data_IF_684894590194
#
_entry.id   IF_684894590194
#
_cell.length_a   1.000
_cell.length_b   1.000
_cell.length_c   1.000
_cell.angle_alpha   90.00
_cell.angle_beta   90.00
_cell.angle_gamma   90.00
#
_symmetry.space_group_name_H-M   'P 1'
#
loop_
_entity.id
_entity.type
_entity.pdbx_description
1 polymer ?
#
# COMPACT_ATOMS: atom_id res chain seq x y z
N UNK A 1 0.05 7.26 -9.52
CA UNK A 1 -0.60 6.60 -9.37
C UNK A 1 -1.89 7.38 -10.47
N UNK A 2 -2.03 8.52 -10.21
CA UNK A 2 -3.30 9.61 -11.46
C UNK A 2 -2.80 9.57 -12.75
N UNK A 3 -1.51 9.68 -12.68
CA UNK A 3 -0.72 9.91 -14.41
C UNK A 3 -0.65 8.44 -14.92
N UNK A 4 -0.77 7.30 -14.63
CA UNK A 4 -0.42 6.23 -14.91
C UNK A 4 -2.02 5.50 -15.37
N UNK A 5 -2.51 5.79 -14.47
CA UNK A 5 -4.06 5.42 -14.43
C UNK A 5 -4.81 5.96 -15.42
N UNK A 6 -4.12 7.40 -16.31
CA UNK A 6 -4.91 7.70 -16.85
C UNK A 6 -3.91 7.37 -18.66
N UNK A 7 -2.91 7.03 -18.21
CA UNK A 7 -2.09 6.39 -19.74
C UNK A 7 -2.86 4.92 -19.86
N UNK A 8 -3.72 4.61 -18.49
CA UNK A 8 -4.09 3.06 -18.68
C UNK A 8 -5.15 2.76 -18.20
N UNK A 9 -6.52 3.63 -18.93
CA UNK A 9 -7.64 3.28 -18.79
C UNK A 9 -8.40 2.21 -18.87
N UNK A 10 -9.25 1.57 -17.61
CA UNK A 10 -9.60 0.05 -17.43
C UNK A 10 -8.73 -0.50 -17.06
N UNK A 11 -7.85 -0.49 -16.87
CA UNK A 11 -6.73 -1.04 -15.76
C UNK A 11 -7.32 -1.11 -14.25
N UNK A 12 -6.80 -2.25 -13.94
CA UNK A 12 -7.50 -2.49 -12.41
C UNK A 12 -6.28 -2.15 -11.51
N UNK A 13 -4.92 -2.12 -11.95
CA UNK A 13 -3.73 -2.10 -11.53
C UNK A 13 -3.26 -1.36 -10.19
N UNK A 14 -4.50 -0.91 -10.02
CA UNK A 14 -4.92 0.55 -8.44
C UNK A 14 -5.66 -0.03 -8.01
N UNK A 15 -6.79 -1.17 -8.05
CA UNK A 15 -7.61 -1.57 -7.63
C UNK A 15 -7.11 -2.51 -5.77
N UNK A 16 -7.80 -2.15 -4.73
CA UNK A 16 -7.45 -3.01 -3.74
C UNK A 16 -8.18 -3.35 -3.59
N UNK A 17 -8.70 -5.15 -3.94
CA UNK A 17 -9.74 -5.51 -3.73
C UNK A 17 -9.36 -6.73 -2.72
N UNK A 18 -10.62 -7.33 -1.66
CA UNK A 18 -10.10 -8.22 -0.33
C UNK A 18 -11.55 -8.67 -0.37
N UNK A 19 -11.17 -9.83 -0.60
CA UNK A 19 -12.92 -11.37 -0.32
C UNK A 19 -12.23 -11.97 0.79
N UNK A 20 -13.77 -11.83 1.89
CA UNK A 20 -14.19 -12.38 2.92
C UNK A 20 -15.22 -13.52 2.43
N UNK A 21 -14.72 -14.99 2.88
CA UNK A 21 -16.11 -15.92 2.84
C UNK A 21 -16.55 -15.66 4.58
N UNK A 22 -17.92 -15.67 4.85
CA UNK A 22 -18.26 -15.33 6.01
C UNK A 22 -18.79 -16.73 6.40
N UNK A 23 -18.12 -16.66 8.25
CA UNK A 23 -19.58 -18.02 8.43
C UNK A 23 -21.16 -17.66 8.55
N UNK A 24 -21.88 -18.71 8.32
CA UNK A 24 -23.48 -18.73 7.65
C UNK A 24 -23.58 -18.03 9.11
N UNK A 25 -23.26 -17.96 10.33
CA UNK A 25 -23.76 -17.08 11.25
C UNK A 25 -23.18 -15.50 11.42
N UNK A 26 -23.15 -14.91 10.42
CA UNK A 26 -22.78 -13.66 10.34
C UNK A 26 -24.14 -13.50 9.43
N UNK A 27 -25.07 -12.15 10.66
CA UNK A 27 -26.32 -11.51 9.58
C UNK A 27 -25.74 -10.39 9.12
N UNK A 28 -26.34 -10.56 7.82
CA UNK A 28 -25.90 -10.11 6.63
C UNK A 28 -26.44 -8.57 6.43
N UNK A 29 -27.77 -8.22 7.44
CA UNK A 29 -28.35 -7.29 7.37
C UNK A 29 -27.52 -6.67 8.26
N UNK A 30 -27.46 -6.76 9.25
CA UNK A 30 -26.33 -6.07 10.34
C UNK A 30 -25.10 -5.73 9.54
N UNK A 31 -24.78 -6.72 9.15
CA UNK A 31 -23.26 -6.29 8.48
C UNK A 31 -23.51 -5.07 7.41
N UNK A 32 -24.57 -4.91 6.32
CA UNK A 32 -24.58 -3.98 5.63
C UNK A 32 -24.78 -2.78 6.57
N UNK A 33 -25.85 -2.67 7.26
CA UNK A 33 -25.65 -1.33 8.41
C UNK A 33 -24.24 -1.24 9.29
N UNK A 34 -23.59 -2.20 9.40
CA UNK A 34 -22.14 -1.88 9.90
C UNK A 34 -21.18 -1.23 8.93
N UNK A 35 -21.13 -1.48 7.59
CA UNK A 35 -20.32 -1.25 6.52
C UNK A 35 -20.95 0.45 6.24
N UNK A 36 -22.44 0.28 5.88
CA UNK A 36 -22.92 1.99 5.80
C UNK A 36 -22.29 3.31 7.05
N UNK A 37 -22.43 2.25 8.07
CA UNK A 37 -21.78 2.97 9.46
C UNK A 37 -20.38 3.58 9.09
N UNK A 38 -19.41 2.42 8.66
CA UNK A 38 -18.07 2.61 8.31
C UNK A 38 -17.58 3.82 7.31
N UNK A 39 -18.72 3.68 6.04
CA UNK A 39 -18.73 4.66 5.46
C UNK A 39 -18.94 6.28 5.42
N UNK A 40 -19.63 5.96 6.62
CA UNK A 40 -20.29 7.47 7.18
C UNK A 40 -19.01 8.19 8.21
N UNK A 41 -18.25 7.02 8.84
CA UNK A 41 -17.20 7.55 9.71
C UNK A 41 -16.23 7.86 8.96
N UNK A 42 -15.89 7.70 7.44
CA UNK A 42 -14.35 8.13 6.99
C UNK A 42 -15.25 8.73 5.56
N UNK A 43 -15.13 10.04 5.95
CA UNK A 43 -16.00 11.11 4.67
C UNK A 43 -14.98 11.38 3.82
N UNK A 44 -13.38 10.42 3.48
CA UNK A 44 -12.41 10.89 2.42
C UNK A 44 -13.13 9.76 1.53
N UNK A 45 -13.96 8.29 1.68
CA UNK A 45 -14.15 8.02 0.77
C UNK A 45 -15.30 8.39 0.29
N UNK A 46 -15.83 9.43 0.33
CA UNK A 46 -16.85 9.93 -0.58
C UNK A 46 -16.66 10.68 -1.55
N UNK A 47 -15.30 11.01 -1.61
CA UNK A 47 -14.16 11.88 -2.74
C UNK A 47 -14.32 11.68 -4.02
N UNK A 48 -14.62 12.57 -4.75
CA UNK A 48 -14.51 12.86 -6.26
C UNK A 48 -13.34 13.21 -6.89
N UNK A 49 -13.16 13.00 -7.94
CA UNK A 49 -12.09 13.81 -8.85
C UNK A 49 -12.53 13.89 -9.82
N UNK A 50 -12.44 15.15 -10.07
CA UNK A 50 -12.73 16.46 -11.52
C UNK A 50 -11.81 17.43 -12.23
N UNK A 51 -12.17 17.10 -12.68
CA UNK A 51 -11.02 18.43 -13.65
C UNK A 51 -11.39 19.92 -13.81
N UNK A 52 -10.63 21.06 -13.24
CA UNK A 52 -11.07 22.12 -13.45
C UNK A 52 -11.53 22.59 -14.73
N UNK A 53 -11.57 23.90 -14.88
CA UNK A 53 -11.66 24.67 -16.24
C UNK A 53 -10.05 24.60 -16.36
N UNK A 54 -9.00 25.07 -15.73
CA UNK A 54 -7.68 25.16 -15.86
C UNK A 54 -6.98 23.92 -16.20
N UNK A 55 -7.64 23.31 -16.27
CA UNK A 55 -6.84 21.28 -16.44
C UNK A 55 -6.42 21.14 -15.30
N UNK A 56 -6.83 21.45 -13.98
CA UNK A 56 -6.14 21.06 -13.04
C UNK A 56 -7.06 19.95 -12.36
N UNK A 57 -6.62 18.26 -12.01
CA UNK A 57 -6.81 17.58 -10.97
C UNK A 57 -7.61 17.80 -9.75
N UNK A 58 -8.81 18.19 -9.78
CA UNK A 58 -9.19 18.24 -8.10
C UNK A 58 -9.80 17.37 -7.39
N UNK A 59 -9.77 17.22 -6.13
CA UNK A 59 -10.86 16.66 -5.33
C UNK A 59 -11.91 16.95 -4.44
N UNK A 60 -13.15 16.44 -4.53
CA UNK A 60 -14.01 17.32 -3.75
C UNK A 60 -14.82 15.57 -3.34
N UNK A 61 -15.28 16.13 -1.73
CA UNK A 61 -16.41 15.77 -1.17
C UNK A 61 -17.54 15.33 -1.63
N UNK A 62 -18.14 14.63 -1.86
CA UNK A 62 -20.09 14.62 -2.19
C UNK A 62 -20.23 14.52 -0.95
N UNK A 63 -20.84 15.61 -0.19
CA UNK A 63 -21.45 15.47 1.10
C UNK A 63 -23.32 15.23 1.01
N UNK A 64 -23.56 15.03 -0.67
CA UNK A 64 -24.79 14.97 -0.96
C UNK A 64 -25.06 12.68 -1.35
N UNK A 65 -23.73 12.42 -1.25
CA UNK A 65 -23.82 10.79 -0.97
C UNK A 65 -24.26 10.31 -0.19
N UNK A 66 -25.02 9.17 -0.12
CA UNK A 66 -25.27 8.49 1.07
C UNK A 66 -25.24 7.35 -0.13
N UNK A 67 -24.19 6.64 0.77
CA UNK A 67 -24.09 5.23 0.75
C UNK A 67 -25.16 4.35 1.75
N UNK A 68 -25.22 3.05 0.62
CA UNK A 68 -26.38 2.12 1.03
C UNK A 68 -25.49 0.52 0.29
N UNK A 69 -24.81 -0.48 1.30
CA UNK A 69 -24.45 -1.74 1.02
C UNK A 69 -25.32 -2.36 0.29
N UNK A 70 -25.02 -3.15 -0.85
CA UNK A 70 -25.98 -3.81 -1.48
C UNK A 70 -25.85 -5.76 -1.31
N UNK A 71 -26.54 -6.36 -1.07
CA UNK A 71 -26.72 -7.49 -0.46
C UNK A 71 -27.01 -8.37 -2.19
N UNK A 72 -26.18 -8.79 -2.66
CA UNK A 72 -26.46 -9.69 -4.00
C UNK A 72 -26.75 -11.14 -4.24
N UNK A 73 -27.47 -11.11 -4.83
CA UNK A 73 -27.47 -12.99 -4.74
C UNK A 73 -26.28 -13.68 -6.33
N UNK A 74 -25.33 -14.50 -5.56
CA UNK A 74 -24.72 -14.76 -6.48
C UNK A 74 -23.44 -14.10 -6.89
N UNK A 75 -22.69 -14.28 -7.37
CA UNK A 75 -20.85 -13.86 -7.83
C UNK A 75 -20.42 -13.96 -8.63
N UNK A 76 -19.58 -13.74 -9.35
CA UNK A 76 -18.40 -14.16 -10.65
C UNK A 76 -17.64 -13.12 -10.52
N UNK A 77 -16.80 -14.27 -9.46
CA UNK A 77 -15.24 -14.19 -9.25
C UNK A 77 -14.24 -13.41 -10.56
N UNK A 78 -14.76 -14.24 -11.89
CA UNK A 78 -13.96 -13.28 -12.84
C UNK A 78 -13.84 -11.81 -13.09
N UNK A 79 -15.32 -11.25 -12.62
CA UNK A 79 -15.88 -9.75 -13.11
C UNK A 79 -15.82 -9.12 -11.60
N UNK A 80 -15.34 -9.72 -10.66
CA UNK A 80 -15.79 -9.09 -9.64
C UNK A 80 -14.95 -8.20 -9.47
N UNK A 81 -13.69 -8.31 -9.90
CA UNK A 81 -12.90 -7.02 -9.85
C UNK A 81 -13.24 -6.19 -11.19
N UNK A 82 -13.21 -4.78 -10.85
CA UNK A 82 -13.61 -3.95 -12.03
C UNK A 82 -13.28 -2.81 -12.22
N UNK A 83 -12.60 -2.16 -13.81
CA UNK A 83 -11.89 -0.79 -13.55
C UNK A 83 -12.74 0.31 -12.82
N UNK A 84 -12.07 1.25 -12.27
CA UNK A 84 -12.55 2.44 -11.88
C UNK A 84 -12.30 3.34 -12.99
N UNK A 85 -13.84 4.22 -13.29
CA UNK A 85 -13.05 6.10 -13.89
C UNK A 85 -13.20 6.69 -12.84
N UNK A 86 -12.22 7.23 -12.97
CA UNK A 86 -11.61 8.35 -11.87
C UNK A 86 -12.65 9.10 -11.69
N UNK A 87 -12.90 10.22 -12.52
CA UNK A 87 -13.50 11.36 -12.68
C UNK A 87 -15.58 10.58 -12.33
N UNK A 88 -15.98 12.07 -11.42
CA UNK A 88 -17.33 11.70 -12.01
C UNK A 88 -17.78 10.13 -10.61
N UNK A 89 -16.97 9.02 -10.68
CA UNK A 89 -17.41 8.06 -9.90
C UNK A 89 -16.92 8.04 -8.29
N UNK A 90 -17.65 6.71 -7.88
CA UNK A 90 -17.34 6.49 -6.44
C UNK A 90 -16.36 5.50 -6.45
N UNK A 91 -15.31 5.85 -5.75
CA UNK A 91 -13.97 4.58 -5.80
C UNK A 91 -13.59 3.80 -4.56
N UNK A 92 -14.42 3.27 -4.52
CA UNK A 92 -15.19 2.35 -3.85
C UNK A 92 -16.13 1.40 -4.20
N UNK A 93 -16.31 -0.31 -3.29
CA UNK A 93 -17.27 -1.12 -4.19
C UNK A 93 -17.09 -2.07 -2.40
N UNK A 94 -18.00 -1.51 -1.57
CA UNK A 94 -18.20 -2.69 -0.58
C UNK A 94 -19.56 -3.34 -0.65
N UNK A 95 -19.52 -4.64 -1.21
CA UNK A 95 -20.60 -5.21 -1.51
C UNK A 95 -20.68 -6.83 -0.78
N UNK A 96 -21.79 -7.10 -0.34
CA UNK A 96 -21.84 -8.37 0.37
C UNK A 96 -22.31 -9.38 -0.64
N UNK A 97 -22.23 -10.62 -0.83
CA UNK A 97 -23.01 -11.59 -1.96
C UNK A 97 -23.29 -12.70 -1.40
N UNK A 98 -24.42 -12.89 -1.85
CA UNK A 98 -24.82 -14.43 -1.12
C UNK A 98 -24.60 -15.29 -2.05
N UNK A 99 -24.15 -16.55 -2.19
CA UNK A 99 -23.76 -17.62 -3.21
C UNK A 99 -24.49 -19.10 -2.57
N UNK A 100 -24.86 -19.67 -3.41
CA UNK A 100 -25.15 -21.44 -2.86
C UNK A 100 -23.76 -21.87 -2.24
N UNK A 101 -22.57 -21.61 -2.25
CA UNK A 101 -21.63 -22.00 -1.26
C UNK A 101 -21.10 -21.48 -0.14
N UNK A 102 -21.69 -20.22 0.19
CA UNK A 102 -21.45 -19.47 1.22
C UNK A 102 -21.77 -17.97 1.06
N UNK A 103 -21.56 -16.90 1.81
CA UNK A 103 -21.82 -15.58 1.54
C UNK A 103 -20.46 -14.73 2.05
N UNK A 104 -19.86 -13.65 0.89
CA UNK A 104 -18.76 -13.15 0.95
C UNK A 104 -19.06 -11.79 1.02
N UNK A 105 -18.36 -11.33 1.70
CA UNK A 105 -17.99 -9.83 1.74
C UNK A 105 -16.73 -9.58 0.63
N UNK A 106 -17.04 -8.67 -0.31
CA UNK A 106 -16.28 -8.15 -1.25
C UNK A 106 -15.93 -6.37 -0.70
N UNK A 107 -14.61 -6.42 -0.52
CA UNK A 107 -13.87 -4.82 -0.80
C UNK A 107 -13.39 -4.73 -2.00
N UNK A 108 -13.27 -3.89 -2.79
CA UNK A 108 -12.92 -2.79 -3.55
C UNK A 108 -12.55 -1.51 -3.22
N UNK A 109 -11.39 -1.36 -3.55
CA UNK A 109 -11.26 0.68 -3.49
C UNK A 109 -10.21 0.79 -4.41
N UNK A 110 -10.38 1.71 -5.00
CA UNK A 110 -9.14 2.37 -5.81
C UNK A 110 -8.32 2.99 -4.98
N UNK A 111 -6.78 2.98 -5.15
CA UNK A 111 -5.40 3.14 -4.47
C UNK A 111 -5.20 4.65 -4.46
N UNK A 112 -5.90 5.61 -5.20
CA UNK A 112 -5.75 7.08 -4.98
C UNK A 112 -6.52 7.33 -3.78
N UNK A 113 -7.52 6.95 -3.40
CA UNK A 113 -8.13 6.98 -1.92
C UNK A 113 -8.35 6.23 -0.85
N UNK A 114 -7.14 5.18 -0.98
CA UNK A 114 -6.62 4.79 0.05
C UNK A 114 -5.20 3.82 0.03
N UNK A 115 -4.72 3.30 1.14
CA UNK A 115 -3.92 1.89 0.81
C UNK A 115 -4.01 1.06 1.85
N UNK A 116 -2.97 0.47 2.07
CA UNK A 116 -3.97 -1.05 3.03
C UNK A 116 -4.01 -1.17 3.83
N UNK A 117 -3.02 -0.31 4.70
CA UNK A 117 -3.44 0.56 6.12
C UNK A 117 -5.15 1.01 6.31
N UNK A 118 -5.41 1.49 5.29
CA UNK A 118 -6.78 2.00 5.18
C UNK A 118 -7.27 0.71 5.57
N UNK A 119 -7.12 -0.42 4.35
CA UNK A 119 -7.75 -1.07 4.28
C UNK A 119 -8.33 -1.75 5.74
N UNK A 120 -7.14 -2.05 6.64
CA UNK A 120 -6.99 -2.80 7.90
C UNK A 120 -8.08 -1.44 8.89
N UNK A 121 -7.86 -0.49 8.57
CA UNK A 121 -8.92 0.43 9.51
C UNK A 121 -10.00 0.50 9.14
N UNK A 122 -10.99 0.20 7.86
CA UNK A 122 -12.17 -0.12 7.73
C UNK A 122 -12.44 -1.33 7.50
N UNK A 123 -12.22 -2.50 7.52
CA UNK A 123 -11.93 -3.81 8.05
C UNK A 123 -12.44 -3.80 9.61
N UNK A 124 -11.46 -3.25 10.44
CA UNK A 124 -11.75 -3.00 11.99
C UNK A 124 -13.01 -1.88 12.15
N UNK A 125 -12.99 -1.36 11.61
CA UNK A 125 -14.60 -0.37 12.12
C UNK A 125 -15.98 -1.09 11.65
N UNK A 126 -15.83 -2.03 10.81
CA UNK A 126 -16.66 -2.34 10.13
C UNK A 126 -16.86 -3.41 11.58
N UNK A 127 -16.30 -4.31 11.71
CA UNK A 127 -16.12 -4.80 12.90
C UNK A 127 -16.70 -4.48 14.13
N UNK A 128 -16.33 -3.70 14.79
CA UNK A 128 -16.60 -2.76 15.51
C UNK A 128 -18.34 -2.33 15.69
N UNK A 129 -18.67 -1.65 14.19
CA UNK A 129 -19.86 -1.61 14.21
C UNK A 129 -20.99 -2.37 14.06
N UNK A 130 -20.40 -3.63 13.53
CA UNK A 130 -21.19 -4.88 13.69
C UNK A 130 -21.10 -5.40 14.98
N UNK A 131 -20.38 -5.31 15.81
CA UNK A 131 -20.51 -5.46 17.61
C UNK A 131 -21.43 -4.46 18.05
N UNK A 132 -21.57 -3.33 17.40
CA UNK A 132 -22.41 -2.73 18.08
C UNK A 132 -22.18 -1.54 18.49
N UNK A 133 -20.45 -0.61 18.17
CA UNK A 133 -20.42 0.29 18.68
C UNK A 133 -20.52 1.23 17.45
N UNK A 134 -21.00 2.45 18.50
CA UNK A 134 -20.99 3.66 17.26
C UNK A 134 -19.78 4.62 17.09
N UNK A 135 -19.11 4.58 15.53
CA UNK A 135 -18.37 5.06 14.90
C UNK A 135 -18.18 6.53 15.44
N UNK A 136 -17.21 6.84 15.57
CA UNK A 136 -17.09 8.96 15.25
C UNK A 136 -16.08 8.95 14.06
N UNK A 137 -16.96 10.05 13.78
CA UNK A 137 -16.51 10.40 12.50
C UNK A 137 -14.86 10.95 12.81
N UNK A 138 -14.32 10.68 11.75
CA UNK A 138 -12.92 10.88 11.54
C UNK A 138 -12.28 12.19 10.85
N UNK A 139 -11.58 12.91 12.37
CA UNK A 139 -11.55 14.33 12.70
C UNK A 139 -10.78 14.89 11.91
N UNK A 140 -9.37 14.28 11.67
CA UNK A 140 -8.35 14.78 10.96
C UNK A 140 -8.44 13.67 9.87
N UNK A 141 -8.75 14.30 8.45
CA UNK A 141 -8.79 13.70 7.18
C UNK A 141 -7.63 13.74 6.01
N UNK A 142 -7.64 12.78 5.11
CA UNK A 142 -6.90 13.19 4.18
C UNK A 142 -7.28 14.59 3.32
N UNK A 143 -8.30 14.88 3.27
CA UNK A 143 -8.44 17.04 2.77
C UNK A 143 -7.41 17.39 3.41
N UNK A 144 -7.32 17.67 4.69
CA UNK A 144 -6.93 18.30 6.37
C UNK A 144 -5.08 17.89 5.57
N UNK A 145 -4.70 17.01 5.60
CA UNK A 145 -3.50 15.97 5.20
C UNK A 145 -3.41 16.51 3.77
N UNK A 146 -3.73 17.42 2.83
CA UNK A 146 -3.38 17.47 1.61
C UNK A 146 -3.73 18.93 1.82
N UNK A 147 -4.16 19.77 2.68
CA UNK A 147 -4.22 21.50 2.70
C UNK A 147 -2.34 21.37 3.80
N UNK A 148 -2.27 20.49 4.57
CA UNK A 148 -0.88 20.81 5.29
C UNK A 148 0.38 20.52 4.57
N UNK A 149 0.14 19.71 3.32
CA UNK A 149 1.10 19.24 2.58
C UNK A 149 1.74 20.33 1.45
N UNK A 150 0.72 21.14 1.62
CA UNK A 150 0.16 22.57 0.48
C UNK A 150 1.02 23.45 1.04
N UNK A 151 0.76 23.84 1.74
CA UNK A 151 1.54 24.76 3.01
C UNK A 151 2.50 24.35 3.28
N UNK A 152 2.84 23.78 3.48
CA UNK A 152 4.64 23.07 3.73
C UNK A 152 5.40 22.91 2.89
N UNK A 153 5.14 22.97 1.13
CA UNK A 153 5.72 23.53 0.13
C UNK A 153 6.80 24.50 0.24
N UNK A 154 6.49 25.70 1.12
CA UNK A 154 7.34 26.70 1.06
C UNK A 154 7.93 26.72 2.17
N UNK A 155 8.05 25.61 3.30
CA UNK A 155 8.68 25.53 4.31
C UNK A 155 10.16 25.23 4.58
N UNK A 156 10.88 25.88 5.12
CA UNK A 156 11.84 25.38 5.71
C UNK A 156 12.51 23.83 5.69
N UNK A 157 11.29 23.21 5.82
CA UNK A 157 11.61 21.42 6.42
C UNK A 157 11.51 21.22 4.72
N UNK A 158 10.88 21.44 4.00
CA UNK A 158 10.87 21.37 2.42
C UNK A 158 12.15 20.97 1.80
N UNK A 159 12.92 22.31 1.94
CA UNK A 159 14.39 22.78 1.26
C UNK A 159 15.13 21.54 2.09
N UNK A 160 15.20 21.41 3.29
CA UNK A 160 15.60 20.67 4.49
C UNK A 160 15.47 19.05 3.26
N UNK A 161 14.90 18.60 3.32
CA UNK A 161 14.36 17.01 2.73
C UNK A 161 14.71 17.16 1.39
N UNK A 162 14.45 18.15 0.25
CA UNK A 162 15.50 18.59 -0.87
C UNK A 162 16.82 18.08 -0.35
N UNK A 163 17.17 19.13 0.43
CA UNK A 163 19.14 18.59 0.68
C UNK A 163 19.11 17.37 1.14
N UNK A 164 18.51 17.08 1.75
CA UNK A 164 18.85 15.24 2.36
C UNK A 164 18.25 14.63 0.74
N UNK A 165 17.74 14.24 0.24
CA UNK A 165 18.28 13.16 -0.74
C UNK A 165 18.98 13.79 -1.80
N UNK A 166 19.35 14.78 -1.78
CA UNK A 166 20.62 15.51 -2.94
C UNK A 166 21.58 14.75 -2.03
N UNK A 167 22.05 14.81 -1.29
CA UNK A 167 23.02 14.34 -0.42
C UNK A 167 23.30 12.95 -0.68
N UNK A 168 22.26 12.30 -0.59
CA UNK A 168 22.09 10.78 -0.36
C UNK A 168 22.75 10.24 -1.75
N UNK A 169 21.94 10.45 -3.28
CA UNK A 169 21.22 10.58 -4.66
C UNK A 169 21.90 11.21 -5.48
N UNK A 170 22.73 11.94 -5.19
CA UNK A 170 23.19 13.15 -6.38
C UNK A 170 24.64 12.27 -6.85
N UNK A 171 25.33 11.27 -6.05
CA UNK A 171 26.46 10.05 -6.88
C UNK A 171 25.97 9.16 -7.12
N UNK A 172 24.64 8.59 -6.45
CA UNK A 172 23.79 7.53 -6.68
C UNK A 172 24.42 6.34 -7.87
N UNK A 173 24.14 7.30 -9.13
CA UNK A 173 24.06 6.53 -11.00
C UNK A 173 22.51 6.15 -11.18
N UNK A 174 21.41 6.60 -10.70
CA UNK A 174 20.10 6.19 -10.74
C UNK A 174 19.71 4.90 -10.20
N UNK A 175 18.43 4.09 -10.57
CA UNK A 175 17.80 3.12 -10.04
C UNK A 175 18.68 1.82 -10.75
N UNK A 176 18.66 0.73 -10.44
CA UNK A 176 19.04 -0.53 -11.37
C UNK A 176 17.81 -1.51 -11.22
N UNK A 177 17.81 -2.46 -12.19
CA UNK A 177 16.68 -3.24 -12.17
C UNK A 177 17.55 -4.54 -12.44
N UNK A 178 16.67 -5.85 -12.34
CA UNK A 178 17.14 -7.16 -12.95
C UNK A 178 17.00 -6.97 -14.32
N UNK A 179 17.80 -7.64 -15.24
CA UNK A 179 17.76 -7.55 -17.05
C UNK A 179 16.78 -8.50 -17.46
N UNK A 180 15.93 -8.16 -18.31
CA UNK A 180 15.13 -8.94 -18.70
C UNK A 180 15.42 -10.34 -19.51
N UNK A 181 15.41 -11.35 -19.37
CA UNK A 181 15.39 -12.67 -20.09
C UNK A 181 15.30 -12.66 -21.78
N UNK A 182 14.29 -11.92 -21.62
CA UNK A 182 13.65 -11.65 -23.08
C UNK A 182 12.89 -10.31 -23.29
N UNK A 183 13.13 -9.80 -24.41
CA UNK A 183 12.57 -8.34 -24.34
C UNK A 183 11.37 -8.33 -25.99
N UNK A 184 10.61 -7.83 -25.66
CA UNK A 184 9.30 -7.23 -26.81
C UNK A 184 8.08 -8.36 -26.80
N UNK A 185 7.95 -9.10 -25.78
CA UNK A 185 6.66 -9.31 -25.13
C UNK A 185 5.60 -8.25 -24.52
N UNK A 186 4.29 -8.66 -24.81
CA UNK A 186 3.53 -7.63 -24.32
C UNK A 186 3.77 -8.37 -22.48
N UNK A 187 3.67 -7.05 -21.64
CA UNK A 187 3.87 -6.96 -20.33
C UNK A 187 2.45 -8.10 -19.97
N UNK A 188 3.30 -8.92 -18.94
CA UNK A 188 2.17 -10.08 -18.42
C UNK A 188 2.59 -9.89 -17.04
N UNK A 189 1.76 -9.79 -16.04
CA UNK A 189 2.29 -10.14 -14.40
C UNK A 189 1.93 -11.53 -14.17
N UNK A 190 3.25 -12.16 -13.39
CA UNK A 190 3.00 -13.41 -13.09
C UNK A 190 3.47 -13.32 -11.54
N UNK A 191 2.79 -13.84 -10.41
CA UNK A 191 2.77 -13.81 -8.99
C UNK A 191 3.32 -15.22 -9.04
N UNK A 192 4.76 -15.40 -8.05
CA UNK A 192 5.18 -16.38 -7.22
C UNK A 192 4.88 -16.27 -5.86
N UNK A 193 4.53 -17.22 -5.71
CA UNK A 193 4.56 -17.17 -3.74
C UNK A 193 5.18 -18.75 -3.26
N UNK A 194 5.91 -18.02 -2.34
CA UNK A 194 7.34 -19.24 -1.82
C UNK A 194 7.63 -18.76 -0.24
N UNK A 195 7.18 -19.80 0.23
CA UNK A 195 7.55 -20.49 1.58
C UNK A 195 8.86 -20.85 1.80
N UNK A 196 9.60 -19.66 2.36
CA UNK A 196 10.97 -20.24 2.87
C UNK A 196 11.19 -21.45 4.06
N UNK A 197 11.99 -22.24 4.38
CA UNK A 197 12.42 -23.51 5.12
C UNK A 197 13.83 -23.35 5.78
N UNK A 198 14.66 -22.93 4.55
CA UNK A 198 16.52 -22.43 4.94
C UNK A 198 16.39 -21.33 5.98
N UNK A 199 15.30 -20.87 6.95
CA UNK A 199 15.78 -20.23 8.05
C UNK A 199 14.58 -19.73 8.63
N UNK A 200 14.67 -19.73 9.98
CA UNK A 200 12.97 -18.99 10.73
C UNK A 200 12.90 -17.89 11.02
N UNK A 201 11.65 -17.47 11.40
CA UNK A 201 11.48 -16.66 12.01
C UNK A 201 12.21 -16.00 13.30
N UNK A 202 12.37 -16.42 13.87
CA UNK A 202 12.98 -16.38 15.21
C UNK A 202 14.39 -16.64 15.03
N UNK A 203 15.22 -16.91 14.14
CA UNK A 203 16.65 -16.93 13.19
C UNK A 203 16.64 -15.47 13.26
N UNK A 204 15.89 -14.82 12.54
CA UNK A 204 16.04 -13.55 12.07
C UNK A 204 16.18 -12.42 13.11
N UNK A 205 14.81 -12.65 13.58
CA UNK A 205 14.36 -11.77 14.78
C UNK A 205 15.78 -11.66 15.61
N UNK A 206 16.20 -13.12 15.98
CA UNK A 206 17.88 -12.92 16.96
C UNK A 206 18.62 -12.47 15.99
N UNK A 207 19.04 -12.54 14.70
CA UNK A 207 20.02 -11.70 14.30
C UNK A 207 19.72 -10.10 14.18
N UNK A 208 18.17 -9.71 13.84
CA UNK A 208 17.98 -8.08 13.97
C UNK A 208 17.95 -7.81 15.49
N UNK A 209 17.90 -8.15 16.36
CA UNK A 209 17.88 -8.01 17.51
C UNK A 209 19.49 -7.91 17.88
N UNK A 210 20.80 -8.63 17.55
CA UNK A 210 21.79 -8.69 17.97
C UNK A 210 22.56 -7.87 17.03
N UNK A 211 22.20 -7.26 15.79
CA UNK A 211 22.48 -6.07 15.35
C UNK A 211 21.86 -4.76 15.57
N UNK A 212 20.97 -4.94 16.30
CA UNK A 212 20.56 -3.52 16.51
C UNK A 212 19.21 -2.75 14.96
N UNK A 213 19.18 -3.88 14.15
CA UNK A 213 18.45 -3.37 13.15
C UNK A 213 16.46 -4.39 13.59
N UNK A 214 15.90 -4.03 12.11
CA UNK A 214 15.01 -4.17 11.95
C UNK A 214 14.63 -5.12 10.92
N UNK A 215 13.36 -6.22 10.87
CA UNK A 215 13.69 -7.03 10.03
C UNK A 215 13.63 -6.35 8.75
N UNK A 216 12.85 -5.40 8.61
CA UNK A 216 12.35 -4.36 7.42
C UNK A 216 14.00 -4.22 6.53
N UNK A 217 14.75 -3.35 7.39
CA UNK A 217 16.20 -3.50 7.29
C UNK A 217 16.80 -4.25 6.63
N UNK A 218 16.76 -5.65 7.12
CA UNK A 218 17.59 -6.95 6.81
C UNK A 218 16.90 -7.04 5.94
N UNK A 219 15.76 -7.39 5.20
CA UNK A 219 15.07 -7.62 3.97
C UNK A 219 15.59 -6.56 3.04
N UNK A 220 15.39 -5.52 3.00
CA UNK A 220 15.72 -4.53 2.24
C UNK A 220 17.58 -4.39 1.78
N UNK A 221 18.16 -4.58 2.92
CA UNK A 221 20.04 -4.85 2.87
C UNK A 221 19.71 -5.87 2.04
N UNK A 222 19.29 -7.58 2.58
CA UNK A 222 19.15 -8.59 1.51
C UNK A 222 18.97 -8.35 -0.03
N UNK A 223 17.65 -7.72 -0.56
CA UNK A 223 17.41 -7.06 -1.48
C UNK A 223 18.60 -6.61 -2.16
N UNK A 224 18.67 -5.42 -1.84
CA UNK A 224 20.04 -4.15 -2.10
C UNK A 224 21.23 -5.05 -2.55
N UNK A 225 21.90 -5.99 -1.78
CA UNK A 225 22.97 -6.78 -1.99
C UNK A 225 22.55 -8.10 -3.14
N UNK A 226 21.50 -8.68 -3.07
CA UNK A 226 21.45 -9.48 -4.32
C UNK A 226 21.23 -8.86 -5.61
N UNK A 227 20.61 -7.58 -5.66
CA UNK A 227 20.25 -6.48 -6.93
C UNK A 227 21.23 -5.99 -7.42
N UNK A 228 22.38 -5.73 -6.46
CA UNK A 228 23.72 -4.98 -6.57
C UNK A 228 24.65 -6.17 -7.39
N UNK A 229 24.74 -7.38 -6.68
CA UNK A 229 25.50 -8.33 -6.98
C UNK A 229 24.72 -8.91 -8.80
N UNK A 230 23.78 -9.17 -8.97
CA UNK A 230 23.64 -9.65 -9.93
C UNK A 230 23.78 -8.48 -11.07
N UNK A 231 23.56 -7.08 -10.79
CA UNK A 231 24.21 -6.20 -11.86
C UNK A 231 25.97 -6.01 -11.42
N UNK A 232 26.77 -7.11 -11.00
CA UNK A 232 27.91 -6.91 -10.80
C UNK A 232 28.35 -5.69 -10.39
N UNK A 233 27.54 -5.03 -9.30
CA UNK A 233 27.90 -3.79 -8.62
C UNK A 233 28.10 -4.61 -7.42
N UNK A 234 28.53 -2.97 -6.24
CA UNK A 234 29.22 -2.82 -5.04
C UNK A 234 27.67 -2.53 -4.24
N UNK A 235 26.60 -1.52 -5.16
CA UNK A 235 25.66 -0.75 -4.54
C UNK A 235 24.64 -1.04 -5.47
N UNK A 236 23.64 -0.55 -5.03
CA UNK A 236 22.10 -0.91 -5.33
C UNK A 236 21.24 0.34 -5.15
N UNK A 237 20.65 1.13 -6.04
CA UNK A 237 19.36 2.03 -5.75
C UNK A 237 18.06 1.41 -6.10
N UNK A 238 17.02 1.19 -5.71
CA UNK A 238 15.82 0.84 -5.43
C UNK A 238 14.79 1.21 -4.71
N UNK A 239 13.41 0.53 -4.92
CA UNK A 239 12.58 1.26 -4.00
C UNK A 239 11.81 0.46 -3.09
N UNK A 240 11.29 1.17 -1.65
CA UNK A 240 10.80 0.69 -1.05
C UNK A 240 9.60 1.31 -0.09
N UNK A 241 8.23 0.62 0.21
CA UNK A 241 7.36 1.81 0.80
C UNK A 241 6.85 1.85 2.08
N UNK A 242 6.77 2.85 2.60
CA UNK A 242 6.67 3.62 4.50
C UNK A 242 5.20 4.01 3.97
N UNK A 243 4.32 3.41 5.84
CA UNK A 243 3.05 4.04 5.34
C UNK A 243 2.59 5.33 5.70
N UNK A 244 3.20 6.05 5.84
CA UNK A 244 3.24 7.86 5.74
C UNK A 244 2.85 7.77 6.93
N UNK A 245 2.59 7.01 8.12
CA UNK A 245 1.82 7.31 9.24
C UNK A 245 2.59 7.95 10.63
N UNK A 246 3.40 9.02 10.50
CA UNK A 246 4.51 9.45 11.60
C UNK A 246 4.09 9.81 12.54
N UNK A 247 2.37 11.31 11.79
CA UNK A 247 1.84 12.09 12.92
C UNK A 247 0.87 11.27 13.57
N UNK A 248 0.65 11.05 14.35
CA UNK A 248 -0.31 10.57 15.93
C UNK A 248 -1.81 11.00 15.24
N UNK A 249 -2.03 11.84 14.09
CA UNK A 249 -3.64 12.68 13.75
C UNK A 249 -3.72 11.10 12.64
N UNK A 250 -2.50 10.59 11.86
CA UNK A 250 -2.95 10.01 11.03
C UNK A 250 -2.87 8.53 11.22
N UNK A 251 -3.26 8.10 12.39
CA UNK A 251 -3.24 7.18 12.91
C UNK A 251 -4.54 5.91 12.26
N UNK A 252 -5.82 6.88 12.14
CA UNK A 252 -7.15 5.83 11.57
C UNK A 252 -7.54 6.83 10.85
N UNK A 253 -6.57 7.56 9.82
CA UNK A 253 -6.80 8.12 8.66
C UNK A 253 -7.29 7.23 7.70
N UNK A 254 -8.17 7.57 6.88
CA UNK A 254 -8.19 6.75 5.23
C UNK A 254 -7.76 7.53 4.17
N UNK A 255 -7.06 7.22 3.65
CA UNK A 255 -6.21 8.03 2.40
C UNK A 255 -5.33 7.29 1.99
N UNK A 256 -4.97 7.66 0.94
CA UNK A 256 -3.48 7.10 -0.28
C UNK A 256 -2.32 8.14 0.74
N UNK A 257 -2.09 7.00 1.93
CA UNK A 257 -0.71 7.94 2.58
C UNK A 257 0.40 7.27 2.83
N UNK A 258 0.66 6.12 1.95
CA UNK A 258 1.58 5.31 1.90
C UNK A 258 2.93 5.96 0.48
N UNK A 259 3.92 6.15 1.34
CA UNK A 259 5.00 6.89 0.02
C UNK A 259 6.23 5.76 -0.23
N UNK A 260 6.37 6.22 -1.48
CA UNK A 260 7.27 5.23 -1.91
C UNK A 260 8.60 5.96 -1.51
N UNK A 261 9.74 5.31 -1.34
CA UNK A 261 10.99 5.81 -0.44
C UNK A 261 12.01 4.93 -1.84
N UNK A 262 13.27 5.80 -1.86
CA UNK A 262 14.44 5.52 -2.70
C UNK A 262 15.14 4.66 -1.92
N UNK A 263 16.22 3.65 -1.74
CA UNK A 263 16.87 3.17 -0.96
C UNK A 263 18.29 3.21 -1.85
N UNK A 264 19.25 3.74 -0.88
CA UNK A 264 20.38 3.39 -1.78
C UNK A 264 21.22 2.55 -0.83
N UNK A 265 21.54 1.16 -1.28
CA UNK A 265 22.04 0.15 -0.44
C UNK A 265 23.68 -0.01 -1.49
N UNK A 266 24.71 0.51 -0.53
CA UNK A 266 26.61 0.74 -0.56
C UNK A 266 26.97 -0.84 0.37
N UNK A 267 27.14 -1.82 -0.30
CA UNK A 267 27.79 -2.80 0.26
C UNK A 267 29.51 -3.25 -0.38
N UNK A 268 30.27 -2.02 -0.24
CA UNK A 268 31.87 -2.10 -0.53
C UNK A 268 32.43 -2.47 0.33
N UNK A 269 31.61 -2.24 1.75
CA UNK A 269 32.33 -2.48 3.16
C UNK A 269 31.99 -3.58 3.79
N UNK A 270 32.43 -3.71 5.09
CA UNK A 270 31.23 -4.81 5.64
C UNK A 270 29.41 -4.23 5.74
N UNK A 271 29.34 -5.70 5.93
CA UNK A 271 27.67 -6.12 6.28
C UNK A 271 27.23 -5.34 7.18
N UNK A 272 27.60 -5.25 8.44
CA UNK A 272 27.45 -4.46 9.47
C UNK A 272 27.16 -3.01 8.97
N UNK A 273 28.27 -2.32 8.42
CA UNK A 273 28.25 -0.99 7.89
C UNK A 273 26.75 -0.92 6.80
N UNK A 274 26.66 -1.23 6.19
CA UNK A 274 25.72 -2.09 5.40
C UNK A 274 24.22 -1.52 5.87
N UNK A 275 24.05 -2.40 7.00
CA UNK A 275 22.76 -2.58 7.62
C UNK A 275 22.58 -1.62 8.25
N UNK A 276 23.52 -1.17 8.59
CA UNK A 276 24.10 0.57 9.70
C UNK A 276 23.77 1.92 8.74
N UNK A 277 24.15 1.61 7.59
CA UNK A 277 23.46 2.91 6.94
C UNK A 277 22.44 2.76 6.16
N UNK A 278 21.67 1.45 5.71
CA UNK A 278 20.33 1.42 5.80
C UNK A 278 19.34 1.84 6.36
N UNK A 279 20.15 1.46 7.64
CA UNK A 279 18.74 1.64 8.58
C UNK A 279 18.66 3.15 8.59
N UNK A 280 19.59 3.81 8.95
CA UNK A 280 20.13 5.08 9.11
C UNK A 280 19.43 6.04 8.34
N UNK A 281 19.35 5.64 6.57
CA UNK A 281 19.02 6.23 5.57
C UNK A 281 17.59 6.01 5.70
N UNK A 282 17.27 4.71 5.92
CA UNK A 282 15.22 4.60 6.11
C UNK A 282 14.47 5.61 7.40
N UNK A 283 15.50 5.86 8.58
CA UNK A 283 14.99 6.65 9.53
C UNK A 283 15.24 8.18 9.31
N UNK A 284 15.79 8.13 8.36
CA UNK A 284 16.08 9.92 8.06
C UNK A 284 15.28 9.97 6.06
N UNK A 285 14.67 9.40 5.82
CA UNK A 285 14.03 9.29 4.31
C UNK A 285 12.56 9.59 5.06
N UNK A 286 12.33 8.67 6.23
CA UNK A 286 10.95 8.78 6.84
C UNK A 286 10.61 10.55 7.73
N UNK A 287 11.52 10.77 8.09
CA UNK A 287 11.76 11.99 8.33
C UNK A 287 11.77 13.08 7.78
N UNK A 288 11.97 12.66 6.27
CA UNK A 288 12.38 14.00 5.02
C UNK A 288 10.95 13.54 4.29
N UNK A 289 10.18 12.68 4.68
CA UNK A 289 8.72 12.33 3.66
C UNK A 289 7.83 13.28 2.78
N UNK A 290 7.79 14.64 3.49
CA UNK A 290 7.60 15.90 2.86
C UNK A 290 7.87 16.01 1.19
N UNK A 291 9.23 15.61 0.78
CA UNK A 291 9.54 15.99 -0.34
C UNK A 291 9.12 14.62 -0.87
N UNK A 292 8.55 14.25 -2.57
CA UNK A 292 7.70 13.59 -2.74
C UNK A 292 8.56 13.08 -3.68
N UNK A 293 8.33 12.24 -3.90
CA UNK A 293 8.83 10.17 -4.61
C UNK A 293 9.15 11.11 -6.09
N UNK A 294 8.27 11.49 -6.79
CA UNK A 294 8.17 11.85 -7.96
C UNK A 294 8.87 12.97 -8.43
N UNK A 295 9.37 14.16 -7.55
CA UNK A 295 10.43 14.76 -7.31
C UNK A 295 11.93 14.08 -7.45
N UNK A 296 12.05 13.12 -6.17
CA UNK A 296 13.37 12.31 -6.21
C UNK A 296 13.43 11.67 -8.13
N UNK A 297 12.17 11.09 -8.48
CA UNK A 297 12.50 10.34 -9.03
C UNK A 297 13.00 11.21 -10.68
N UNK A 298 12.64 11.98 -10.82
CA UNK A 298 13.01 13.36 -11.72
C UNK A 298 14.00 13.38 -11.62
N UNK A 299 14.53 14.45 -10.45
CA UNK A 299 15.93 14.92 -10.12
C UNK A 299 17.23 14.06 -10.33
N UNK A 300 16.99 13.15 -9.77
CA UNK A 300 17.81 11.55 -9.87
C UNK A 300 17.46 10.51 -10.51
N UNK A 301 17.07 10.57 -11.75
CA UNK A 301 16.96 9.29 -12.33
C UNK A 301 16.05 7.99 -11.55
N UNK A 302 15.33 8.06 -10.72
CA UNK A 302 15.21 7.33 -9.69
C UNK A 302 13.93 6.02 -10.21
N UNK A 303 14.21 5.03 -10.78
CA UNK A 303 12.61 4.50 -11.07
C UNK A 303 11.69 3.43 -9.96
N UNK A 304 10.66 2.73 -9.69
CA UNK A 304 10.06 2.25 -9.06
C UNK A 304 10.38 0.67 -9.96
N UNK A 305 11.32 0.47 -10.35
CA UNK A 305 11.30 -0.96 -11.31
C UNK A 305 11.28 -2.07 -10.58
N UNK A 306 12.30 -1.81 -9.72
CA UNK A 306 12.64 -2.73 -8.58
C UNK A 306 12.26 -2.13 -7.25
N UNK A 307 11.00 -3.21 -6.28
CA UNK A 307 10.53 -2.68 -5.14
C UNK A 307 10.90 -3.92 -4.22
N UNK A 308 11.48 -3.46 -3.19
CA UNK A 308 10.92 -4.72 -1.85
C UNK A 308 10.06 -4.36 -0.68
N UNK A 309 9.26 -4.92 -0.48
CA UNK A 309 8.11 -4.61 0.70
C UNK A 309 7.98 -5.29 1.93
N UNK A 310 8.47 -4.57 3.27
CA UNK A 310 8.00 -6.16 4.10
C UNK A 310 6.89 -5.69 5.27
N UNK A 311 6.33 -6.37 5.06
CA UNK A 311 4.76 -6.25 5.51
C UNK A 311 4.95 -7.37 7.03
N UNK A 312 5.84 -7.46 7.88
CA UNK A 312 6.01 -8.19 8.86
C UNK A 312 4.34 -9.42 8.84
N UNK A 313 4.32 -9.20 10.15
CA UNK A 313 3.08 -10.32 10.61
C UNK A 313 1.92 -9.81 9.77
N UNK A 314 1.43 -10.48 8.84
CA UNK A 314 0.58 -9.75 7.69
C UNK A 314 -1.02 -9.59 8.92
N UNK A 315 -1.30 -8.38 8.45
CA UNK A 315 -2.80 -8.09 8.98
C UNK A 315 -4.10 -9.37 8.49
N UNK A 316 -4.11 -10.25 9.28
CA UNK A 316 -4.86 -11.09 9.17
C UNK A 316 -6.39 -10.71 9.66
N UNK A 317 -7.30 -10.39 8.81
CA UNK A 317 -8.56 -10.15 9.13
C UNK A 317 -9.57 -11.89 9.13
N UNK A 318 -9.68 -11.80 10.34
CA UNK A 318 -10.57 -12.91 10.56
C UNK A 318 -11.80 -13.80 10.98
N UNK A 319 -12.41 -12.67 11.48
CA UNK A 319 -13.82 -12.99 11.81
C UNK A 319 -14.37 -11.39 11.67
N UNK A 320 -15.84 -11.59 11.83
CA UNK A 320 -16.77 -10.60 11.88
C UNK A 320 -17.52 -10.88 13.52
N UNK A 321 -17.59 -9.76 13.93
CA UNK A 321 -18.18 -10.38 15.07
C UNK A 321 -18.23 -11.07 16.05
N UNK A 322 -16.94 -11.58 15.99
CA UNK A 322 -16.60 -13.00 16.67
C UNK A 322 -16.82 -14.32 15.92
N UNK A 323 -17.50 -14.12 14.66
CA UNK A 323 -17.48 -15.26 14.05
C UNK A 323 -16.41 -14.87 12.42
N UNK A 324 -15.79 -16.58 12.58
CA UNK A 324 -14.77 -16.58 11.52
C UNK A 324 -15.51 -16.05 10.19
N UNK A 325 -14.15 -15.29 9.93
CA UNK A 325 -14.36 -15.11 8.47
C UNK A 325 -12.75 -15.34 7.39
N UNK A 326 -13.03 -16.28 6.32
CA UNK A 326 -12.12 -16.56 5.59
C UNK A 326 -11.28 -15.56 4.67
N UNK A 327 -10.10 -15.30 4.24
CA UNK A 327 -9.68 -14.47 3.42
C UNK A 327 -9.53 -15.54 2.30
N UNK A 328 -10.14 -14.65 0.93
CA UNK A 328 -9.76 -15.69 -0.40
C UNK A 328 -9.53 -14.83 -1.33
N UNK A 329 -7.94 -15.53 -1.85
CA UNK A 329 -7.71 -14.81 -3.03
C UNK A 329 -8.54 -14.23 -4.22
N UNK A 330 -8.08 -13.09 -4.24
CA UNK A 330 -8.49 -12.11 -5.47
C UNK A 330 -7.06 -12.20 -6.21
N UNK A 331 -7.53 -12.73 -7.66
CA UNK A 331 -6.69 -12.36 -8.26
C UNK A 331 -6.42 -11.06 -9.47
N UNK A 332 -5.06 -10.09 -9.61
CA UNK A 332 -5.03 -8.96 -10.24
C UNK A 332 -4.45 -9.69 -11.62
N UNK A 333 -4.55 -9.14 -12.46
CA UNK A 333 -3.76 -9.55 -13.57
C UNK A 333 -2.51 -8.45 -14.21
N UNK A 334 -2.10 -7.78 -13.21
CA UNK A 334 -1.24 -6.75 -13.17
C UNK A 334 -0.39 -6.23 -12.06
N UNK A 335 0.86 -5.60 -12.71
CA UNK A 335 2.03 -5.54 -11.41
C UNK A 335 2.20 -3.82 -11.39
N UNK A 336 2.25 -3.40 -10.58
CA UNK A 336 2.60 -2.15 -10.44
C UNK A 336 3.91 -1.50 -10.54
N UNK A 337 5.23 -2.55 -10.39
CA UNK A 337 6.62 -2.35 -10.64
C UNK A 337 7.36 -3.61 -11.28
N UNK A 338 7.65 -3.43 -12.55
CA UNK A 338 8.65 -4.74 -13.06
C UNK A 338 9.25 -5.87 -12.13
N UNK A 339 9.61 -5.51 -11.63
CA UNK A 339 10.07 -6.37 -9.93
C UNK A 339 9.66 -6.16 -8.49
N UNK A 340 8.60 -6.97 -8.48
CA UNK A 340 8.28 -6.34 -6.53
C UNK A 340 8.33 -7.57 -5.79
N UNK A 341 9.04 -7.62 -4.67
CA UNK A 341 8.81 -8.17 -3.72
C UNK A 341 8.55 -7.64 -2.44
N UNK A 342 7.05 -8.76 -2.15
CA UNK A 342 6.60 -8.35 -0.45
C UNK A 342 7.22 -9.72 0.21
N UNK A 343 7.22 -9.27 1.56
CA UNK A 343 7.71 -9.82 2.65
C UNK A 343 6.96 -10.27 3.34
N UNK A 344 5.92 -11.21 4.03
CA UNK A 344 5.27 -11.44 5.21
C UNK A 344 5.61 -12.37 6.07
N UNK A 345 4.98 -12.84 6.94
CA UNK A 345 4.77 -13.96 7.98
C UNK A 345 3.52 -14.11 8.28
N UNK A 346 3.42 -15.81 7.73
CA UNK A 346 2.44 -16.29 8.01
C UNK A 346 2.81 -17.62 8.26
N UNK A 347 1.92 -18.38 9.55
CA UNK A 347 2.53 -19.38 10.31
C UNK A 347 3.56 -19.47 10.78
N UNK A 348 4.12 -18.19 11.63
CA UNK A 348 5.27 -18.15 11.92
C UNK A 348 6.70 -18.57 10.63
N UNK A 349 6.45 -18.76 9.45
CA UNK A 349 7.36 -18.87 8.45
C UNK A 349 7.69 -17.18 7.67
N UNK A 350 8.29 -16.70 6.88
CA UNK A 350 8.52 -15.74 5.80
C UNK A 350 8.02 -16.40 4.57
N UNK A 351 7.00 -15.52 4.14
CA UNK A 351 6.65 -15.56 2.59
C UNK A 351 7.38 -14.74 1.82
N UNK A 352 7.47 -15.16 0.58
CA UNK A 352 7.98 -14.04 -0.22
C UNK A 352 6.74 -14.07 -1.54
#
# INVERSE_FOLDING_TARGET
IFIECTANMGSTIYNIPYLLKLDKKVDLDKLAEAIDSTVAAHPYLKTRLFMSDEGEVLQKRNDAFTYKTQIINGMNRETLVRPYMLFNEQLFRFEIHRTCDGNYLFLDIHHIVADGTSLGIILNDINRAYSGEKLEVEEYTSYDLALDNRDALASDAYKNAENYYKSVFENAGGSINFYPDKSGAAPTAEMYHRETSEFSVQDVKAFCKKHGITENVFFISAFGITLGKYNFRKDAVFTTIYHGRNDSRLSDTVGMLVKTLPVYCDFSGSTADCLNAVQQQLINSMNNDIYPFSQISHEFNIKADAMVIYQGDNFAFDNIGGEYAQEEPVQLNAAKAPVSISISIERNKFVF
#
